data_IF_459944559717
#
_entry.id   IF_459944559717
#
_cell.length_a   1.000
_cell.length_b   1.000
_cell.length_c   1.000
_cell.angle_alpha   90.00
_cell.angle_beta   90.00
_cell.angle_gamma   90.00
#
_symmetry.space_group_name_H-M   'P 1'
#
loop_
_entity.id
_entity.type
_entity.pdbx_description
1 polymer ?
#
# COMPACT_ATOMS: atom_id res chain seq x y z
N UNK A 1 -16.55 9.59 -23.21
CA UNK A 1 -15.97 9.03 -24.60
C UNK A 1 -14.76 8.19 -24.21
N UNK A 2 -13.60 7.90 -25.38
CA UNK A 2 -12.85 7.22 -24.47
C UNK A 2 -11.41 8.01 -23.54
N UNK A 3 -11.17 8.94 -23.98
CA UNK A 3 -10.70 10.15 -23.40
C UNK A 3 -11.03 10.52 -22.17
N UNK A 4 -12.36 9.93 -21.67
CA UNK A 4 -12.42 10.82 -20.25
C UNK A 4 -12.35 9.21 -19.03
N UNK A 5 -12.27 8.34 -19.92
CA UNK A 5 -12.38 7.14 -19.20
C UNK A 5 -10.89 6.63 -18.55
N UNK A 6 -10.04 7.33 -20.33
CA UNK A 6 -8.48 7.10 -20.11
C UNK A 6 -7.94 8.18 -18.78
N UNK A 7 -8.33 9.64 -18.84
CA UNK A 7 -8.03 10.28 -17.90
C UNK A 7 -8.40 10.11 -16.76
N UNK A 8 -9.68 9.35 -16.10
CA UNK A 8 -9.96 9.48 -14.74
C UNK A 8 -8.85 7.84 -14.36
N UNK A 9 -8.75 6.70 -15.60
CA UNK A 9 -7.72 5.83 -15.22
C UNK A 9 -6.37 6.62 -14.60
N UNK A 10 -5.74 7.27 -15.78
CA UNK A 10 -4.42 8.03 -15.32
C UNK A 10 -4.04 8.50 -14.15
N UNK A 11 -5.84 9.16 -13.87
CA UNK A 11 -5.49 10.12 -12.39
C UNK A 11 -5.46 9.19 -10.89
N UNK A 12 -5.82 8.01 -11.34
CA UNK A 12 -6.20 6.54 -10.04
C UNK A 12 -4.77 6.00 -10.19
N UNK A 13 -4.27 5.96 -11.40
CA UNK A 13 -2.73 5.63 -11.29
C UNK A 13 -2.00 6.21 -10.47
N UNK A 14 -1.81 7.27 -11.26
CA UNK A 14 -0.55 9.02 -10.25
C UNK A 14 -1.15 8.94 -8.76
N UNK A 15 -1.97 9.10 -8.49
CA UNK A 15 -2.43 8.72 -7.15
C UNK A 15 -2.14 7.95 -6.16
N UNK A 16 -2.09 6.30 -6.98
CA UNK A 16 -1.82 5.41 -5.81
C UNK A 16 -0.06 5.27 -6.33
N UNK A 17 0.47 5.62 -7.62
CA UNK A 17 2.33 6.29 -7.30
C UNK A 17 2.75 6.49 -6.35
N UNK A 18 1.61 8.11 -6.33
CA UNK A 18 2.05 8.84 -4.76
C UNK A 18 2.24 8.22 -3.60
N UNK A 19 0.56 7.58 -3.39
CA UNK A 19 0.74 6.56 -2.14
C UNK A 19 1.60 5.88 -1.76
N UNK A 20 2.13 4.94 -2.60
CA UNK A 20 3.49 4.21 -3.11
C UNK A 20 4.67 4.87 -2.32
N UNK A 21 4.94 6.19 -2.81
CA UNK A 21 6.04 6.69 -2.26
C UNK A 21 6.09 7.40 -0.79
N UNK A 22 4.84 7.82 -0.53
CA UNK A 22 4.58 7.71 0.43
C UNK A 22 4.78 6.99 1.51
N UNK A 23 4.72 6.10 1.34
CA UNK A 23 4.66 4.97 2.61
C UNK A 23 6.15 4.52 2.75
N UNK A 24 7.12 4.56 1.13
CA UNK A 24 8.52 3.68 1.11
C UNK A 24 9.12 5.11 1.51
N UNK A 25 9.06 4.88 2.92
CA UNK A 25 10.20 6.15 3.47
C UNK A 25 11.56 6.25 3.26
N UNK A 26 12.39 5.31 3.34
CA UNK A 26 13.84 4.54 2.92
C UNK A 26 14.37 5.10 1.59
N UNK A 27 13.05 5.41 0.63
CA UNK A 27 13.03 5.29 -0.98
C UNK A 27 13.71 4.31 -1.71
N UNK A 28 13.27 2.98 -0.79
CA UNK A 28 14.35 2.30 -1.68
C UNK A 28 13.77 1.33 -3.09
N UNK A 29 12.42 1.80 -3.01
CA UNK A 29 11.71 1.39 -4.29
C UNK A 29 10.95 -0.05 -3.77
N UNK A 30 10.50 -0.29 -2.64
CA UNK A 30 10.22 -1.42 -2.25
C UNK A 30 9.26 -0.96 -0.28
N UNK A 31 8.04 -1.33 -0.79
CA UNK A 31 7.39 -1.14 0.78
C UNK A 31 7.82 -2.19 1.67
N UNK A 32 8.68 -2.24 2.78
CA UNK A 32 8.81 -3.15 3.74
C UNK A 32 7.54 -3.44 4.44
N UNK A 33 7.66 -4.83 5.26
CA UNK A 33 6.92 -5.32 6.53
C UNK A 33 6.51 -3.84 7.84
N UNK A 34 7.66 -3.27 7.86
CA UNK A 34 7.56 -1.59 9.25
C UNK A 34 7.21 -0.72 8.21
N UNK A 35 7.65 -0.45 7.19
CA UNK A 35 6.60 0.97 6.47
C UNK A 35 5.19 0.78 6.39
N UNK A 36 4.78 -0.69 6.01
CA UNK A 36 3.58 -0.80 5.70
C UNK A 36 2.68 -0.98 6.95
N UNK A 37 3.22 -1.48 8.16
CA UNK A 37 2.55 -1.41 9.60
C UNK A 37 2.63 -0.42 10.02
N UNK A 38 3.78 0.62 10.30
CA UNK A 38 3.41 2.03 10.61
C UNK A 38 2.38 2.97 9.90
N UNK A 39 2.17 2.67 8.59
CA UNK A 39 0.71 3.23 7.55
C UNK A 39 -0.36 2.89 8.03
N UNK A 40 -0.71 1.45 8.07
CA UNK A 40 -1.86 1.12 8.64
C UNK A 40 -2.15 1.08 9.89
N UNK A 41 -0.85 1.40 10.77
CA UNK A 41 -1.56 1.72 12.18
C UNK A 41 -1.88 3.55 12.30
N UNK A 42 -1.40 4.23 11.39
CA UNK A 42 -1.43 5.39 11.35
C UNK A 42 -3.22 5.79 10.87
N UNK A 43 -3.44 4.83 9.59
CA UNK A 43 -4.64 4.89 9.31
C UNK A 43 -5.96 4.17 9.63
N UNK A 44 -5.28 3.30 10.28
CA UNK A 44 -6.25 2.69 11.71
C UNK A 44 -6.79 2.80 12.43
N UNK A 45 -5.62 4.05 13.03
CA UNK A 45 -6.10 4.81 14.30
C UNK A 45 -7.19 5.87 14.24
N UNK A 46 -8.35 5.20 14.70
CA UNK A 46 -9.40 5.76 15.30
C UNK A 46 -9.24 6.84 16.46
N UNK A 47 -10.32 7.82 15.96
CA UNK A 47 -10.54 9.16 17.52
C UNK A 47 -10.96 8.23 18.39
N UNK A 48 -11.57 7.27 18.58
CA UNK A 48 -12.02 6.42 19.83
C UNK A 48 -10.85 5.62 20.20
N UNK A 49 -9.56 5.55 19.68
CA UNK A 49 -9.02 4.97 20.84
C UNK A 49 -8.78 3.60 20.95
N UNK A 50 -9.80 2.64 20.11
CA UNK A 50 -9.51 1.28 19.98
C UNK A 50 -8.82 0.74 18.85
N UNK A 51 -7.39 0.62 19.53
CA UNK A 51 -6.28 0.21 18.78
C UNK A 51 -5.99 -1.84 18.76
N UNK A 52 -6.70 -2.07 17.48
CA UNK A 52 -6.69 -3.59 17.63
C UNK A 52 -6.11 -3.80 15.82
N UNK A 53 -5.56 -3.14 15.67
CA UNK A 53 -4.36 -3.59 14.44
C UNK A 53 -3.43 -4.48 14.92
N UNK A 54 -3.40 -5.97 14.90
CA UNK A 54 -2.94 -6.66 15.67
C UNK A 54 -1.19 -6.76 14.53
N UNK A 55 -0.30 -7.76 15.36
CA UNK A 55 0.60 -8.18 13.80
C UNK A 55 0.40 -9.37 12.86
N UNK A 56 -0.59 -9.53 13.24
CA UNK A 56 -1.30 -11.04 12.76
C UNK A 56 -1.96 -10.52 11.38
N UNK A 57 -2.75 -9.17 12.02
CA UNK A 57 -3.91 -8.65 10.84
C UNK A 57 -2.84 -7.70 9.56
N UNK A 58 -1.29 -6.87 10.11
CA UNK A 58 -0.44 -6.41 9.48
C UNK A 58 -0.19 -7.82 8.37
N UNK A 59 0.18 -8.63 8.83
CA UNK A 59 0.92 -9.82 8.52
C UNK A 59 -0.23 -10.90 7.02
N UNK A 60 -0.90 -11.14 7.69
CA UNK A 60 -1.91 -11.55 6.48
C UNK A 60 -2.28 -10.34 5.58
N UNK A 61 -2.26 -9.13 5.49
CA UNK A 61 -2.51 -7.99 4.66
C UNK A 61 -1.11 -7.57 3.73
N UNK A 62 0.17 -7.52 4.30
CA UNK A 62 1.02 -7.61 3.67
C UNK A 62 1.52 -8.72 3.03
N UNK A 63 1.35 -10.30 3.26
CA UNK A 63 1.31 -11.36 2.66
C UNK A 63 0.61 -11.48 1.70
N UNK A 64 -0.92 -11.14 1.64
CA UNK A 64 -1.52 -10.86 0.60
C UNK A 64 -1.67 -9.80 -0.72
N UNK A 65 -0.36 -9.21 -0.23
CA UNK A 65 -0.16 -8.04 -1.00
C UNK A 65 1.26 -8.21 -2.12
N UNK A 66 2.12 -9.40 -1.05
CA UNK A 66 3.56 -9.71 -1.49
C UNK A 66 3.43 -11.11 -2.10
N UNK A 67 3.12 -11.21 -3.69
CA UNK A 67 2.83 -11.62 -4.85
C UNK A 67 3.68 -12.91 -4.75
N UNK A 68 5.53 -12.46 -4.92
CA UNK A 68 6.46 -13.08 -5.19
C UNK A 68 6.96 -13.71 -4.06
N UNK A 69 6.58 -13.33 -2.84
CA UNK A 69 7.02 -13.55 -1.58
C UNK A 69 8.63 -13.56 -1.13
N UNK A 70 8.93 -12.51 -1.52
CA UNK A 70 10.23 -11.56 -1.11
C UNK A 70 10.10 -11.13 0.12
N UNK A 71 9.35 -10.97 0.78
CA UNK A 71 8.88 -10.44 2.04
C UNK A 71 8.82 -8.51 2.08
N UNK A 72 8.69 -8.07 0.62
CA UNK A 72 8.33 -6.45 0.63
C UNK A 72 7.68 -6.36 -0.48
N UNK A 73 6.99 -5.43 -0.42
CA UNK A 73 5.94 -5.23 -1.68
C UNK A 73 6.52 -4.11 -2.62
N UNK A 74 6.72 -4.59 -3.85
CA UNK A 74 6.95 -3.68 -5.14
C UNK A 74 5.60 -2.40 -5.83
N UNK A 75 6.23 -1.89 -6.56
CA UNK A 75 5.07 -1.19 -7.18
C UNK A 75 4.19 -1.94 -7.87
N UNK A 76 4.36 -2.82 -8.72
CA UNK A 76 3.47 -3.60 -9.31
C UNK A 76 2.53 -4.66 -8.52
N UNK A 77 3.26 -5.43 -7.53
CA UNK A 77 2.29 -5.84 -6.42
C UNK A 77 1.40 -5.08 -5.49
N UNK A 78 1.90 -3.53 -5.42
CA UNK A 78 0.98 -2.43 -4.55
C UNK A 78 -0.39 -2.26 -6.05
N UNK A 79 0.15 -2.07 -7.27
CA UNK A 79 -0.82 -1.62 -8.25
C UNK A 79 -2.15 -2.69 -8.87
N UNK A 80 -1.55 -4.08 -8.05
CA UNK A 80 -2.22 -5.10 -8.22
C UNK A 80 -1.85 -5.94 -9.67
N UNK A 81 -0.89 -5.49 -10.38
CA UNK A 81 -0.69 -6.02 -11.65
C UNK A 81 0.41 -6.71 -11.73
N UNK A 82 -0.36 -7.73 -12.25
CA UNK A 82 0.40 -9.62 -12.27
C UNK A 82 1.43 -9.33 -13.67
#
# INVERSE_FOLDING_TARGET
SNAGIMEDLYMQKDILILLFNLIDFNHSGFISRNEFSDVVRLLLYNENGSDHVNEADIEELSSAMDLDRNGKIDINEFLGKI
#
